data_IF_464484687368
#
_entry.id   IF_464484687368
#
_cell.length_a   1.000
_cell.length_b   1.000
_cell.length_c   1.000
_cell.angle_alpha   90.00
_cell.angle_beta   90.00
_cell.angle_gamma   90.00
#
_symmetry.space_group_name_H-M   'P 1'
#
loop_
_entity.id
_entity.type
_entity.pdbx_description
1 polymer ?
#
# COMPACT_ATOMS: atom_id res chain seq x y z
N UNK A 1 -16.75 -35.38 4.13
CA UNK A 1 -17.75 -36.07 3.57
C UNK A 1 -17.52 -36.87 1.96
N UNK A 2 -17.39 -38.01 2.47
CA UNK A 2 -16.64 -38.81 1.43
C UNK A 2 -17.54 -40.42 1.66
N UNK A 3 -18.75 -39.93 2.22
CA UNK A 3 -19.70 -41.24 2.55
C UNK A 3 -20.58 -41.51 1.61
N UNK A 4 -21.32 -40.68 0.98
CA UNK A 4 -22.66 -40.50 0.32
C UNK A 4 -21.98 -41.63 -1.19
N UNK A 5 -21.17 -40.95 -1.92
CA UNK A 5 -20.39 -41.86 -2.83
C UNK A 5 -20.35 -43.44 -2.91
N UNK A 6 -19.50 -43.83 -2.07
CA UNK A 6 -19.31 -45.08 -1.51
C UNK A 6 -20.81 -46.45 -1.48
N UNK A 7 -21.60 -45.44 -0.87
CA UNK A 7 -23.22 -45.95 -0.49
C UNK A 7 -23.93 -46.60 -2.12
N UNK A 8 -24.04 -45.60 -2.98
CA UNK A 8 -24.20 -45.50 -4.49
C UNK A 8 -23.33 -46.96 -5.34
N UNK A 9 -21.81 -47.10 -5.12
CA UNK A 9 -21.64 -47.79 -5.62
C UNK A 9 -21.29 -49.58 -5.13
N UNK A 10 -22.27 -49.35 -3.90
CA UNK A 10 -21.76 -50.83 -4.10
C UNK A 10 -23.55 -51.57 -3.54
N UNK A 11 -24.21 -50.37 -3.12
CA UNK A 11 -25.82 -51.22 -3.14
C UNK A 11 -26.81 -50.89 -3.82
N UNK A 12 -26.72 -50.43 -5.37
CA UNK A 12 -27.77 -50.31 -6.04
C UNK A 12 -27.27 -51.19 -7.75
N UNK A 13 -28.22 -52.45 -7.90
CA UNK A 13 -27.93 -53.45 -8.99
C UNK A 13 -28.27 -52.24 -10.30
N UNK A 14 -27.14 -52.29 -11.23
CA UNK A 14 -26.74 -53.74 -11.49
C UNK A 14 -24.95 -52.87 -11.06
N UNK A 15 -24.09 -53.90 -10.30
CA UNK A 15 -23.30 -52.82 -9.45
C UNK A 15 -21.87 -52.43 -10.83
N UNK A 16 -21.48 -51.80 -10.77
CA UNK A 16 -20.15 -50.94 -11.24
C UNK A 16 -20.52 -50.49 -12.56
N UNK A 17 -21.88 -50.08 -13.04
CA UNK A 17 -22.12 -49.22 -14.52
C UNK A 17 -22.63 -47.64 -14.02
N UNK A 18 -21.64 -46.93 -14.08
CA UNK A 18 -22.09 -45.20 -14.51
C UNK A 18 -22.60 -45.32 -15.83
N UNK A 19 -23.86 -45.57 -16.06
CA UNK A 19 -24.94 -45.21 -17.05
C UNK A 19 -25.83 -43.95 -17.19
N UNK A 20 -24.82 -42.95 -17.38
CA UNK A 20 -25.34 -41.66 -17.38
C UNK A 20 -26.11 -42.03 -18.92
N UNK A 21 -27.34 -41.91 -18.85
CA UNK A 21 -28.49 -42.50 -19.69
C UNK A 21 -29.50 -41.09 -19.99
N UNK A 22 -29.44 -40.83 -19.49
CA UNK A 22 -30.52 -39.11 -19.46
C UNK A 22 -30.00 -37.88 -19.60
N UNK A 23 -30.02 -37.09 -20.58
CA UNK A 23 -29.85 -35.99 -20.79
C UNK A 23 -29.94 -34.84 -19.34
N UNK A 24 -30.80 -35.50 -18.58
CA UNK A 24 -31.00 -34.16 -17.77
C UNK A 24 -29.75 -34.56 -16.03
N UNK A 25 -29.07 -35.56 -16.26
CA UNK A 25 -27.69 -35.96 -15.26
C UNK A 25 -27.07 -35.52 -16.32
N UNK A 26 -26.88 -35.55 -17.74
CA UNK A 26 -25.52 -35.10 -17.73
C UNK A 26 -25.72 -32.94 -17.52
N UNK A 27 -26.85 -32.84 -17.87
CA UNK A 27 -26.99 -31.31 -17.54
C UNK A 27 -26.49 -31.03 -15.95
N UNK A 28 -27.46 -31.27 -15.23
CA UNK A 28 -26.79 -31.69 -13.50
C UNK A 28 -25.50 -31.57 -13.93
N UNK A 29 -24.35 -32.59 -14.04
CA UNK A 29 -23.23 -32.88 -13.99
C UNK A 29 -22.48 -31.62 -14.43
N UNK A 30 -22.91 -31.24 -15.81
CA UNK A 30 -22.01 -29.90 -16.31
C UNK A 30 -22.60 -28.84 -15.81
N UNK A 31 -23.51 -28.31 -14.74
CA UNK A 31 -23.89 -27.45 -14.07
C UNK A 31 -22.95 -27.40 -13.10
N UNK A 32 -22.78 -28.77 -12.10
CA UNK A 32 -22.49 -29.06 -10.99
C UNK A 32 -20.42 -28.72 -10.96
N UNK A 33 -20.11 -29.01 -12.54
CA UNK A 33 -18.44 -29.02 -12.49
C UNK A 33 -18.35 -27.24 -12.46
N UNK A 34 -19.68 -26.49 -13.36
CA UNK A 34 -19.18 -25.09 -13.94
C UNK A 34 -19.28 -24.60 -12.38
N UNK A 35 -20.30 -24.84 -11.46
CA UNK A 35 -20.21 -23.90 -10.64
C UNK A 35 -18.81 -24.35 -9.45
N UNK A 36 -18.57 -25.24 -9.48
CA UNK A 36 -17.31 -26.03 -9.03
C UNK A 36 -15.96 -24.87 -8.97
N UNK A 37 -15.79 -24.86 -10.16
CA UNK A 37 -14.90 -24.34 -11.02
C UNK A 37 -15.13 -22.83 -11.01
N UNK A 38 -16.08 -21.85 -10.59
CA UNK A 38 -16.41 -20.61 -10.45
C UNK A 38 -16.07 -20.70 -8.96
N UNK A 39 -16.40 -21.62 -8.66
CA UNK A 39 -16.26 -21.02 -6.74
C UNK A 39 -15.04 -21.54 -6.14
N UNK A 40 -14.13 -21.93 -7.12
CA UNK A 40 -12.77 -22.35 -7.36
C UNK A 40 -11.93 -21.00 -7.04
N UNK A 41 -11.84 -20.72 -8.97
CA UNK A 41 -11.55 -19.06 -9.26
C UNK A 41 -11.78 -18.14 -8.46
N UNK A 42 -13.17 -18.28 -7.78
CA UNK A 42 -13.59 -16.76 -6.48
C UNK A 42 -12.62 -17.06 -5.39
N UNK A 43 -12.27 -18.35 -5.03
CA UNK A 43 -11.48 -18.37 -3.80
C UNK A 43 -10.16 -18.33 -4.00
N UNK A 44 -9.75 -18.31 -5.24
CA UNK A 44 -8.16 -17.88 -5.54
C UNK A 44 -7.83 -17.07 -5.94
N UNK A 45 -9.06 -16.12 -6.47
CA UNK A 45 -9.13 -14.52 -6.61
C UNK A 45 -9.06 -13.80 -5.32
N UNK A 46 -9.70 -14.28 -4.00
CA UNK A 46 -9.81 -14.02 -2.86
C UNK A 46 -8.11 -13.92 -2.28
N UNK A 47 -7.99 -15.08 -2.52
CA UNK A 47 -6.34 -15.46 -2.02
C UNK A 47 -5.21 -14.64 -2.45
N UNK A 48 -5.25 -14.43 -3.46
CA UNK A 48 -4.42 -13.70 -4.12
C UNK A 48 -4.19 -12.34 -3.74
N UNK A 49 -5.71 -11.74 -3.77
CA UNK A 49 -5.76 -10.10 -2.96
C UNK A 49 -5.10 -10.15 -1.71
N UNK A 50 -5.78 -11.27 -0.65
CA UNK A 50 -5.66 -11.26 0.45
C UNK A 50 -3.62 -11.21 0.77
N UNK A 51 -3.12 -12.11 -0.07
CA UNK A 51 -1.63 -11.94 -0.04
C UNK A 51 -1.13 -10.78 -0.48
N UNK A 52 -1.57 -10.23 -1.40
CA UNK A 52 -1.33 -8.60 -1.96
C UNK A 52 -1.17 -7.65 -0.95
N UNK A 53 -2.28 -7.85 -0.42
CA UNK A 53 -2.61 -6.95 0.68
C UNK A 53 -1.72 -6.79 2.67
N UNK A 54 -1.49 -8.32 2.63
CA UNK A 54 -0.59 -9.46 3.52
C UNK A 54 0.95 -8.47 3.26
N UNK A 55 1.43 -8.90 2.14
CA UNK A 55 2.47 -8.58 1.82
C UNK A 55 2.81 -7.01 2.11
N UNK A 56 1.83 -6.23 1.74
CA UNK A 56 2.37 -4.79 1.59
C UNK A 56 2.41 -4.18 2.57
N UNK A 57 1.39 -4.60 4.00
CA UNK A 57 1.16 -4.36 5.26
C UNK A 57 2.09 -4.82 5.58
N UNK A 58 2.92 -6.21 5.96
CA UNK A 58 3.95 -6.54 6.22
C UNK A 58 5.66 -5.90 5.88
N UNK A 59 5.64 -5.38 4.60
CA UNK A 59 6.99 -4.35 4.51
C UNK A 59 6.87 -2.99 5.03
N UNK A 60 5.47 -2.73 5.34
CA UNK A 60 5.53 -1.06 5.75
C UNK A 60 5.40 -1.34 7.40
N UNK A 61 5.05 -2.36 7.84
CA UNK A 61 5.46 -2.98 9.48
C UNK A 61 6.71 -2.55 9.78
N UNK A 62 7.63 -3.41 8.90
CA UNK A 62 8.62 -3.92 9.59
C UNK A 62 9.79 -2.78 9.01
N UNK A 63 9.34 -1.99 7.89
CA UNK A 63 10.29 -0.22 7.60
C UNK A 63 9.77 0.70 8.75
N UNK A 64 8.86 0.73 9.15
CA UNK A 64 8.45 1.67 10.51
C UNK A 64 9.17 1.43 11.82
N UNK A 65 8.61 -0.22 12.10
CA UNK A 65 9.50 -0.60 13.52
C UNK A 65 10.88 -0.29 13.71
N UNK A 66 11.60 -0.66 12.45
CA UNK A 66 13.12 -0.45 12.35
C UNK A 66 13.27 1.11 11.98
N UNK A 67 12.67 1.86 11.42
CA UNK A 67 13.49 3.13 11.54
C UNK A 67 13.00 3.79 13.03
N UNK A 68 11.86 3.22 14.12
CA UNK A 68 11.63 3.71 15.37
C UNK A 68 13.16 3.33 16.45
N UNK A 69 13.41 2.08 16.41
CA UNK A 69 14.61 1.56 17.10
C UNK A 69 16.00 2.44 16.61
N UNK A 70 16.14 2.75 15.42
CA UNK A 70 16.66 3.45 14.65
C UNK A 70 16.99 4.88 15.49
N UNK A 71 15.75 5.52 14.91
CA UNK A 71 15.75 6.94 15.43
C UNK A 71 16.38 7.49 17.22
N UNK A 72 15.76 6.31 17.96
CA UNK A 72 16.22 6.47 19.00
C UNK A 72 17.72 6.59 19.35
N UNK A 73 18.37 6.52 18.35
CA UNK A 73 19.95 6.63 18.68
C UNK A 73 20.43 7.60 17.84
N UNK A 74 20.33 8.22 17.04
CA UNK A 74 20.62 8.97 15.89
C UNK A 74 20.59 10.65 16.60
N UNK A 75 21.33 11.32 16.14
CA UNK A 75 21.23 13.08 16.53
C UNK A 75 20.01 13.69 15.98
N UNK A 76 19.55 14.58 16.01
CA UNK A 76 18.43 15.02 14.78
C UNK A 76 18.61 15.36 13.55
N UNK A 77 19.62 15.66 13.22
CA UNK A 77 20.16 15.86 12.06
C UNK A 77 20.75 14.34 11.44
N UNK A 78 21.20 13.43 11.32
CA UNK A 78 21.31 11.77 11.00
C UNK A 78 20.20 11.54 10.96
N UNK A 79 19.05 11.73 11.72
CA UNK A 79 17.73 11.79 11.88
C UNK A 79 16.69 11.87 10.71
N UNK A 80 16.89 13.22 10.33
CA UNK A 80 16.52 13.68 9.20
C UNK A 80 16.87 12.88 7.85
N UNK A 81 18.17 13.34 8.00
CA UNK A 81 19.18 12.38 6.87
C UNK A 81 18.52 10.98 6.61
N UNK A 82 18.33 10.61 7.33
CA UNK A 82 17.96 8.89 7.62
C UNK A 82 16.51 8.75 6.65
N UNK A 83 15.83 9.86 7.75
CA UNK A 83 13.96 9.32 7.29
C UNK A 83 13.83 10.57 5.37
N UNK A 84 15.61 11.10 5.45
CA UNK A 84 15.03 11.84 3.90
C UNK A 84 15.15 10.67 2.87
N UNK A 85 16.48 9.59 3.15
CA UNK A 85 17.15 8.79 2.09
C UNK A 85 15.63 7.98 1.87
N UNK A 86 15.10 7.13 3.30
CA UNK A 86 13.89 6.31 3.20
C UNK A 86 12.90 6.72 2.27
N UNK A 87 12.28 7.89 2.76
CA UNK A 87 11.32 8.56 1.80
C UNK A 87 11.10 8.67 0.50
N UNK A 88 12.84 9.03 -0.16
CA UNK A 88 13.42 9.25 -1.26
C UNK A 88 13.16 6.99 -2.04
N UNK A 89 13.33 6.66 -1.54
CA UNK A 89 13.44 5.36 -1.45
C UNK A 89 11.80 4.19 -1.43
N UNK A 90 11.15 4.86 -1.14
CA UNK A 90 9.55 4.60 -0.28
C UNK A 90 8.94 4.95 -1.19
N UNK A 91 9.00 6.28 -1.93
CA UNK A 91 8.34 7.00 -2.89
C UNK A 91 9.35 6.73 -4.43
N UNK A 92 10.62 6.17 -4.67
CA UNK A 92 11.10 5.98 -5.92
C UNK A 92 11.58 6.83 -6.23
N UNK A 93 11.85 8.08 -5.83
CA UNK A 93 12.16 9.37 -6.36
C UNK A 93 13.67 9.98 -6.25
N UNK A 94 14.16 11.25 -7.29
CA UNK A 94 15.37 11.26 -6.97
C UNK A 94 16.20 11.77 -6.17
N UNK A 95 15.34 12.58 -5.27
CA UNK A 95 15.75 12.94 -3.65
C UNK A 95 15.12 13.92 -2.97
N UNK A 96 15.01 13.54 -0.92
CA UNK A 96 14.51 14.65 -0.45
C UNK A 96 15.16 15.21 0.52
N UNK A 97 14.94 16.23 0.81
CA UNK A 97 15.54 17.16 1.65
C UNK A 97 14.69 17.98 2.70
N UNK A 98 15.25 18.13 3.93
CA UNK A 98 14.37 18.92 4.85
C UNK A 98 14.51 20.23 4.95
N UNK A 99 13.82 21.23 5.09
CA UNK A 99 13.98 22.69 5.20
C UNK A 99 13.07 22.83 6.64
N UNK A 100 13.87 23.70 7.07
CA UNK A 100 13.61 24.44 8.51
C UNK A 100 12.24 25.36 8.32
N UNK A 101 11.55 25.87 8.87
CA UNK A 101 10.66 26.85 8.71
C UNK A 101 9.02 26.96 7.85
N UNK A 102 8.53 27.65 7.59
CA UNK A 102 7.15 27.61 7.18
C UNK A 102 6.87 27.47 5.62
N UNK A 103 5.78 27.13 5.31
CA UNK A 103 5.78 26.92 4.05
C UNK A 103 5.32 28.07 2.95
N UNK A 104 6.39 28.56 2.29
CA UNK A 104 6.15 29.61 1.15
C UNK A 104 5.15 29.93 0.49
N UNK A 105 4.30 31.16 0.86
CA UNK A 105 2.47 31.35 0.56
C UNK A 105 2.44 31.17 -1.24
N UNK A 106 3.29 30.46 -1.89
CA UNK A 106 3.71 30.30 -3.38
C UNK A 106 2.68 28.90 -3.49
N UNK A 107 2.86 29.05 -4.96
CA UNK A 107 1.98 27.75 -5.70
C UNK A 107 2.94 26.44 -5.23
N UNK A 108 2.50 25.34 -4.20
CA UNK A 108 2.94 24.26 -3.68
C UNK A 108 2.63 23.28 -3.67
N UNK A 109 2.72 22.46 -4.38
CA UNK A 109 1.96 20.97 -4.04
C UNK A 109 2.69 20.01 -2.88
N UNK A 110 1.70 19.88 -2.43
CA UNK A 110 1.44 19.23 -1.21
C UNK A 110 1.18 17.50 -0.90
N UNK A 111 1.93 16.82 -0.19
CA UNK A 111 1.38 15.49 0.01
C UNK A 111 0.77 15.38 1.31
N UNK A 112 -0.53 15.20 0.98
CA UNK A 112 -1.38 15.33 2.51
C UNK A 112 -1.17 13.81 3.21
N UNK A 113 -1.55 13.82 4.53
CA UNK A 113 -1.78 12.95 5.37
C UNK A 113 -2.56 11.74 5.26
N UNK A 114 -3.68 12.05 4.26
CA UNK A 114 -4.38 10.89 3.41
C UNK A 114 -3.73 10.33 2.10
N UNK A 115 -2.04 10.51 2.12
CA UNK A 115 -1.88 10.15 0.57
C UNK A 115 -2.04 11.21 -0.61
N UNK A 116 -3.09 11.98 -0.14
CA UNK A 116 -3.90 12.53 -1.41
C UNK A 116 -2.55 13.81 -1.74
N UNK A 117 -1.96 14.47 -3.26
CA UNK A 117 -1.09 15.19 -3.70
C UNK A 117 -2.05 16.30 -3.94
N UNK A 118 -2.08 17.69 -3.47
CA UNK A 118 -2.66 18.58 -3.79
C UNK A 118 -1.91 19.80 -4.04
N UNK A 119 -2.45 20.61 -4.96
CA UNK A 119 -1.56 21.50 -5.68
C UNK A 119 -2.89 22.75 -6.03
N UNK A 120 -2.41 23.98 -4.76
CA UNK A 120 -3.35 24.82 -4.90
C UNK A 120 -5.01 24.58 -4.31
N UNK A 121 -5.10 23.33 -3.67
CA UNK A 121 -6.63 22.81 -3.61
C UNK A 121 -6.79 22.13 -4.50
N UNK A 122 -6.28 21.42 -5.34
CA UNK A 122 -6.89 20.19 -6.43
C UNK A 122 -6.02 19.40 -6.25
N UNK A 123 -6.72 18.34 -6.23
CA UNK A 123 -5.93 16.97 -5.86
C UNK A 123 -5.57 16.47 -7.23
N UNK A 124 -4.40 16.16 -7.21
CA UNK A 124 -3.26 15.49 -8.59
C UNK A 124 -4.05 14.34 -8.58
N UNK A 125 -3.96 13.17 -9.91
CA UNK A 125 -3.83 11.85 -9.93
C UNK A 125 -2.76 11.41 -10.45
N UNK A 126 -1.92 10.83 -9.08
CA UNK A 126 -1.08 10.43 -8.94
C UNK A 126 -0.53 9.31 -9.69
N UNK A 127 -1.21 8.41 -9.48
CA UNK A 127 -1.08 7.03 -10.18
C UNK A 127 -1.19 7.12 -11.29
N UNK A 128 -1.99 7.99 -12.27
CA UNK A 128 -2.01 8.22 -13.37
C UNK A 128 -0.70 9.10 -13.84
N UNK A 129 -0.57 10.39 -13.64
CA UNK A 129 0.20 11.30 -13.83
C UNK A 129 1.45 11.56 -13.37
N UNK A 130 1.03 10.80 -12.41
CA UNK A 130 3.25 11.22 -11.71
C UNK A 130 3.09 12.07 -10.81
N UNK A 131 4.07 11.81 -9.78
CA UNK A 131 4.49 13.09 -9.08
C UNK A 131 4.96 14.32 -10.05
N UNK A 132 4.83 15.44 -10.10
CA UNK A 132 5.14 16.75 -10.66
C UNK A 132 6.96 16.56 -10.89
N UNK A 133 6.98 16.91 -12.01
CA UNK A 133 8.51 16.95 -12.46
C UNK A 133 9.19 18.54 -12.65
N UNK A 134 8.24 19.57 -12.49
CA UNK A 134 8.72 20.80 -13.00
C UNK A 134 8.63 21.55 -12.02
N UNK A 135 8.56 20.56 -10.70
CA UNK A 135 8.69 21.39 -9.29
C UNK A 135 8.61 20.66 -8.06
N UNK A 136 8.90 21.03 -6.73
CA UNK A 136 9.15 20.08 -5.77
C UNK A 136 8.04 19.84 -4.92
N UNK A 137 7.45 18.71 -4.84
CA UNK A 137 6.65 18.30 -3.60
C UNK A 137 7.10 18.68 -2.44
N UNK A 138 5.71 18.70 -1.61
CA UNK A 138 6.60 19.23 -0.01
C UNK A 138 5.51 18.13 0.90
N UNK A 139 6.01 17.69 1.80
CA UNK A 139 5.71 17.36 2.97
C UNK A 139 6.05 18.26 4.24
N UNK A 140 4.85 18.49 4.69
CA UNK A 140 4.87 19.85 5.94
C UNK A 140 5.17 18.61 6.86
N UNK A 141 5.49 19.12 8.11
CA UNK A 141 5.80 18.36 9.61
C UNK A 141 5.02 19.53 10.55
N UNK A 142 3.70 19.00 10.99
CA UNK A 142 2.88 20.15 12.11
C UNK A 142 3.01 19.35 13.23
N UNK A 143 3.37 19.69 14.11
CA UNK A 143 3.05 19.15 15.61
C UNK A 143 2.64 20.37 16.82
N UNK A 144 1.09 20.04 17.11
CA UNK A 144 0.86 20.86 18.17
C UNK A 144 0.31 22.69 17.48
N UNK A 145 0.11 22.75 16.31
CA UNK A 145 -0.63 23.62 15.59
C UNK A 145 0.83 24.11 15.07
N UNK A 146 2.37 24.24 15.21
CA UNK A 146 3.11 24.74 15.07
C UNK A 146 3.76 23.85 13.85
N UNK A 147 4.44 24.29 12.61
CA UNK A 147 5.39 24.05 11.53
C UNK A 147 6.75 23.70 11.90
N UNK A 148 7.25 22.30 12.17
CA UNK A 148 8.94 22.43 12.56
C UNK A 148 9.73 22.57 11.35
N UNK A 149 9.17 22.20 10.01
CA UNK A 149 9.73 22.50 8.27
C UNK A 149 9.02 21.34 7.76
N UNK A 150 9.79 20.97 6.64
CA UNK A 150 9.06 20.23 5.91
C UNK A 150 9.81 19.73 5.01
N UNK A 151 9.48 18.20 4.22
CA UNK A 151 10.25 17.44 3.13
C UNK A 151 10.23 18.20 1.74
N UNK A 152 11.30 18.57 0.84
CA UNK A 152 10.90 18.65 -0.47
C UNK A 152 11.31 17.52 -0.97
N UNK A 153 10.43 17.24 -1.69
CA UNK A 153 10.33 15.92 -2.72
C UNK A 153 10.76 16.28 -3.90
N UNK A 154 11.76 15.92 -4.49
CA UNK A 154 12.21 15.98 -6.23
C UNK A 154 12.26 14.63 -6.67
N UNK A 155 11.64 14.67 -7.94
CA UNK A 155 10.78 13.64 -9.04
C UNK A 155 11.29 14.53 -10.38
N UNK A 156 12.74 14.87 -10.67
CA UNK A 156 12.69 15.11 -11.98
C UNK A 156 13.33 14.57 -13.42
N UNK A 157 14.05 13.51 -12.96
CA UNK A 157 14.21 12.42 -13.80
C UNK A 157 13.62 11.56 -14.54
N UNK A 158 12.38 10.82 -13.49
CA UNK A 158 11.73 10.12 -13.99
C UNK A 158 10.06 10.27 -13.32
N UNK A 159 9.58 9.98 -14.12
CA UNK A 159 8.07 10.00 -13.82
C UNK A 159 7.74 8.96 -12.71
N UNK A 160 7.72 9.55 -11.68
CA UNK A 160 7.58 8.51 -10.26
C UNK A 160 6.03 8.64 -9.83
N UNK A 161 5.67 7.49 -9.62
CA UNK A 161 4.08 6.98 -9.60
C UNK A 161 4.10 6.10 -8.51
N UNK A 162 4.08 6.48 -7.07
CA UNK A 162 4.08 6.27 -5.74
C UNK A 162 2.64 6.04 -5.52
N UNK A 163 2.77 4.52 -4.73
CA UNK A 163 0.70 4.10 -4.84
C UNK A 163 0.50 5.12 -3.23
N UNK A 164 -0.81 5.08 -2.81
CA UNK A 164 -1.27 5.92 -2.09
C UNK A 164 -1.11 5.31 -0.75
N UNK A 165 -0.53 4.00 -0.34
CA UNK A 165 0.32 3.48 0.62
C UNK A 165 1.51 4.13 0.78
N UNK A 166 2.44 4.11 -0.35
CA UNK A 166 3.93 4.72 -0.64
C UNK A 166 4.08 6.15 0.18
N UNK A 167 2.83 6.86 -0.03
CA UNK A 167 2.86 8.03 0.34
C UNK A 167 2.23 8.00 1.89
N UNK A 168 1.89 7.63 2.12
CA UNK A 168 1.25 7.47 3.52
C UNK A 168 2.04 7.02 4.42
N UNK A 169 3.29 5.75 3.89
CA UNK A 169 4.46 5.78 4.67
C UNK A 169 5.04 6.66 4.41
N UNK A 170 6.05 7.32 3.79
CA UNK A 170 6.27 8.59 3.44
C UNK A 170 5.87 9.70 4.39
N UNK A 171 4.73 10.23 4.53
CA UNK A 171 3.97 11.24 5.76
C UNK A 171 4.14 11.04 6.76
N UNK A 172 4.15 9.22 6.76
CA UNK A 172 4.11 8.83 8.85
C UNK A 172 6.05 8.88 9.02
N UNK A 173 6.83 8.05 8.32
CA UNK A 173 8.13 9.01 8.13
C UNK A 173 8.73 10.17 8.37
N UNK A 174 7.80 10.88 7.98
CA UNK A 174 8.26 12.50 7.83
C UNK A 174 7.54 13.09 9.52
N UNK A 175 6.67 12.53 10.03
CA UNK A 175 5.74 12.95 11.54
C UNK A 175 7.04 12.05 12.40
N UNK A 176 7.54 11.67 12.53
CA UNK A 176 8.38 10.98 13.26
C UNK A 176 9.70 11.85 13.23
N UNK A 177 9.74 12.88 12.66
CA UNK A 177 11.14 13.76 12.58
C UNK A 177 10.11 14.60 13.47
N UNK A 178 9.09 15.25 12.77
CA UNK A 178 7.86 16.04 13.68
C UNK A 178 8.23 15.82 15.16
N UNK A 179 8.26 14.76 15.72
CA UNK A 179 8.06 14.22 17.15
C UNK A 179 9.38 14.40 17.53
N UNK A 180 10.36 14.11 17.13
CA UNK A 180 12.01 14.15 17.76
C UNK A 180 12.17 15.79 17.86
N UNK A 181 12.03 16.68 16.88
CA UNK A 181 12.41 18.14 17.14
C UNK A 181 11.16 18.88 18.02
N UNK A 182 10.06 18.39 18.21
CA UNK A 182 9.25 18.52 19.46
C UNK A 182 9.70 18.50 20.93
N UNK A 183 10.69 17.49 21.29
CA UNK A 183 11.02 16.74 22.31
C UNK A 183 11.93 17.82 22.88
N UNK A 184 12.99 18.56 21.71
CA UNK A 184 14.44 19.27 21.59
C UNK A 184 14.18 20.88 21.68
N UNK A 185 12.99 21.21 21.51
CA UNK A 185 12.51 22.63 21.95
C UNK A 185 12.05 23.12 23.12
N UNK A 186 11.28 22.23 24.02
CA UNK A 186 11.40 22.01 25.64
C UNK A 186 12.58 21.92 26.29
#
# INVERSE_FOLDING_TARGET
MSSGVWFDFFLTEPYGRFTITDPNDIEATVLLVLVGLAVTEIALWGRRQQARASRRAGYLDAVLHTSEAVAQQLSSTDLIDHVARQISEVLEIDGTRFVEGDVPNTKVTILEHDGSVTRQGFRLKVERDGLPTDEESTIVIRRGGVTHGRFLLTAATRIARPSVEQRQVAVLLADQVGATLATHAD
#
